data_IF_344217418536
#
_entry.id   IF_344217418536
#
_cell.length_a   1.000
_cell.length_b   1.000
_cell.length_c   1.000
_cell.angle_alpha   90.00
_cell.angle_beta   90.00
_cell.angle_gamma   90.00
#
_symmetry.space_group_name_H-M   'P 1'
#
loop_
_entity.id
_entity.type
_entity.pdbx_description
1 polymer ?
#
# COMPACT_ATOMS: atom_id res chain seq x y z
N UNK A 1 24.61 33.58 -58.28
CA UNK A 1 25.82 32.54 -57.88
C UNK A 1 25.87 33.09 -56.93
N UNK A 2 25.97 31.86 -55.28
CA UNK A 2 26.20 31.99 -54.14
C UNK A 2 25.89 33.13 -53.23
N UNK A 3 25.25 33.41 -51.86
CA UNK A 3 24.53 32.22 -51.39
C UNK A 3 24.32 33.12 -49.88
N UNK A 4 23.39 32.84 -48.93
CA UNK A 4 23.29 32.93 -47.59
C UNK A 4 23.40 33.52 -46.60
N UNK A 5 23.10 33.88 -45.77
CA UNK A 5 21.57 33.18 -44.84
C UNK A 5 20.99 34.38 -44.69
N UNK A 6 19.58 34.26 -43.87
CA UNK A 6 19.00 35.31 -43.31
C UNK A 6 18.50 34.82 -42.04
N UNK A 7 18.12 35.87 -40.73
CA UNK A 7 17.27 35.28 -39.96
C UNK A 7 17.03 33.92 -39.06
N UNK A 8 17.13 34.15 -38.01
CA UNK A 8 16.08 33.44 -36.68
C UNK A 8 15.44 32.25 -36.93
N UNK A 9 16.77 31.35 -36.30
CA UNK A 9 16.00 30.05 -35.87
C UNK A 9 15.39 30.51 -34.24
N UNK A 10 14.36 31.27 -34.14
CA UNK A 10 13.37 30.57 -32.68
C UNK A 10 13.11 29.17 -32.62
N UNK A 11 13.90 28.61 -32.29
CA UNK A 11 14.01 27.24 -31.52
C UNK A 11 13.05 27.49 -30.69
N UNK A 12 11.88 26.76 -31.09
CA UNK A 12 10.90 26.23 -29.99
C UNK A 12 10.99 25.24 -28.70
N UNK A 13 11.48 25.90 -27.92
CA UNK A 13 11.96 24.81 -26.55
C UNK A 13 10.50 24.13 -26.18
N UNK A 14 10.78 23.00 -27.18
CA UNK A 14 9.81 21.83 -27.21
C UNK A 14 9.88 21.22 -25.84
N UNK A 15 8.59 20.91 -25.06
CA UNK A 15 8.36 20.72 -23.99
C UNK A 15 9.06 19.09 -23.56
N UNK A 16 10.18 18.99 -22.93
CA UNK A 16 10.96 17.93 -22.41
C UNK A 16 9.55 16.80 -22.07
N UNK A 17 9.09 15.99 -22.99
CA UNK A 17 8.26 14.52 -22.21
C UNK A 17 8.62 14.59 -20.58
N UNK A 18 7.44 14.92 -19.97
CA UNK A 18 7.37 14.46 -18.63
C UNK A 18 7.58 13.53 -18.12
N UNK A 19 9.22 12.57 -18.46
CA UNK A 19 9.45 11.51 -17.52
C UNK A 19 8.95 11.84 -16.12
N UNK A 20 8.27 10.08 -15.79
CA UNK A 20 7.89 10.57 -14.45
C UNK A 20 7.16 11.06 -13.51
N UNK A 21 6.00 11.40 -14.14
CA UNK A 21 4.83 11.42 -13.49
C UNK A 21 4.42 10.31 -12.19
N UNK A 22 4.31 10.13 -11.14
CA UNK A 22 3.92 9.19 -10.47
C UNK A 22 2.55 8.73 -11.48
N UNK A 23 2.49 7.21 -11.29
CA UNK A 23 0.98 6.75 -11.86
C UNK A 23 0.03 6.98 -11.12
N UNK A 24 -0.68 8.14 -11.21
CA UNK A 24 -1.59 8.40 -10.84
C UNK A 24 -2.75 7.44 -10.75
N UNK A 25 -3.05 6.52 -9.67
CA UNK A 25 -4.26 5.81 -9.69
C UNK A 25 -5.63 6.12 -10.84
N UNK A 26 -5.14 5.99 -12.29
CA UNK A 26 -7.02 6.14 -12.44
C UNK A 26 -7.96 5.43 -12.27
N UNK A 27 -8.73 5.09 -11.31
CA UNK A 27 -9.69 4.41 -10.72
C UNK A 27 -10.91 4.49 -12.36
N UNK A 28 -10.58 2.92 -12.22
CA UNK A 28 -12.19 2.15 -13.42
C UNK A 28 -11.38 1.91 -15.02
N UNK A 29 -10.08 2.55 -14.66
CA UNK A 29 -9.12 1.54 -16.07
C UNK A 29 -8.72 0.82 -16.26
N UNK A 30 -8.65 -0.37 -16.94
CA UNK A 30 -7.96 -1.62 -17.52
C UNK A 30 -6.47 -1.10 -17.29
N UNK A 31 -5.69 -1.99 -16.86
CA UNK A 31 -3.99 -1.83 -16.91
C UNK A 31 -3.63 -3.09 -16.49
N UNK A 32 -2.53 -3.17 -17.02
CA UNK A 32 -1.28 -4.22 -16.12
C UNK A 32 -0.74 -4.04 -14.90
N UNK A 33 -0.83 -5.06 -14.09
CA UNK A 33 -0.42 -4.94 -12.68
C UNK A 33 0.33 -5.57 -12.37
N UNK A 34 1.74 -5.52 -11.46
CA UNK A 34 2.40 -5.95 -11.18
C UNK A 34 2.71 -6.08 -9.82
N UNK A 35 2.24 -7.43 -8.81
CA UNK A 35 2.21 -6.35 -6.94
C UNK A 35 3.11 -7.71 -6.22
N UNK A 36 4.06 -6.98 -5.74
CA UNK A 36 5.20 -8.34 -5.34
C UNK A 36 4.44 -8.80 -3.89
N UNK A 37 4.69 -9.96 -3.60
CA UNK A 37 3.88 -10.89 -2.47
C UNK A 37 5.57 -11.04 -1.62
N UNK A 38 5.31 -11.39 -0.39
CA UNK A 38 6.37 -11.29 0.68
C UNK A 38 6.07 -13.16 0.33
N UNK A 39 7.24 -13.98 0.13
CA UNK A 39 7.51 -15.44 0.17
C UNK A 39 6.75 -16.26 -1.13
N UNK A 40 6.01 -15.68 -2.00
CA UNK A 40 5.03 -16.08 -3.25
C UNK A 40 5.55 -15.28 -4.59
N UNK A 41 4.94 -15.86 -5.45
CA UNK A 41 5.55 -15.17 -7.02
C UNK A 41 4.91 -13.80 -6.77
N UNK A 42 5.15 -12.77 -7.51
CA UNK A 42 4.40 -11.58 -7.73
C UNK A 42 3.21 -12.00 -8.40
N UNK A 43 1.99 -11.22 -7.68
CA UNK A 43 0.89 -11.74 -9.03
C UNK A 43 0.67 -10.20 -10.18
N UNK A 44 0.20 -11.00 -11.10
CA UNK A 44 0.24 -10.45 -12.23
C UNK A 44 -1.24 -10.42 -13.13
N UNK A 45 -1.52 -9.30 -13.10
CA UNK A 45 -2.94 -9.76 -13.98
C UNK A 45 -3.13 -8.02 -14.65
N UNK A 46 -4.09 -8.23 -15.64
CA UNK A 46 -5.01 -6.78 -16.07
C UNK A 46 -6.37 -6.63 -15.64
N UNK A 47 -6.72 -5.68 -15.03
CA UNK A 47 -7.87 -4.98 -14.43
C UNK A 47 -7.70 -3.79 -14.08
N UNK A 48 -9.15 -3.31 -13.98
CA UNK A 48 -9.32 -2.22 -13.32
C UNK A 48 -9.29 -1.89 -11.60
N UNK A 49 -9.24 -0.70 -10.85
CA UNK A 49 -8.89 -0.32 -9.76
C UNK A 49 -10.22 -0.12 -9.23
N UNK A 50 -11.41 -0.85 -8.53
CA UNK A 50 -12.52 -0.54 -7.93
C UNK A 50 -12.35 0.13 -6.87
N UNK A 51 -11.52 0.32 -6.35
CA UNK A 51 -11.69 1.08 -4.55
C UNK A 51 -9.94 1.04 -4.20
N UNK A 52 -9.90 2.34 -3.77
CA UNK A 52 -8.55 2.51 -3.13
C UNK A 52 -9.00 3.39 -1.67
N UNK A 53 -8.35 3.13 -0.43
CA UNK A 53 -8.82 3.73 1.02
C UNK A 53 -7.51 3.91 1.52
N UNK A 54 -6.98 4.53 2.00
CA UNK A 54 -5.43 5.14 2.85
C UNK A 54 -6.10 5.37 4.32
N UNK A 55 -4.46 4.99 4.94
CA UNK A 55 -5.45 5.25 6.80
C UNK A 55 -4.11 6.44 7.25
N UNK A 56 -4.15 7.32 6.32
CA UNK A 56 -2.91 8.48 6.49
C UNK A 56 -3.32 9.41 8.12
N UNK A 57 -2.61 9.15 9.17
CA UNK A 57 -1.80 9.73 10.34
C UNK A 57 -0.94 10.59 10.65
N UNK A 58 -0.43 11.53 10.19
CA UNK A 58 0.69 12.01 10.48
C UNK A 58 1.34 11.88 11.53
N UNK A 59 0.93 11.35 13.24
CA UNK A 59 1.52 10.94 14.01
C UNK A 59 1.80 9.98 14.27
N UNK A 60 1.65 9.10 13.32
CA UNK A 60 2.13 7.20 13.27
C UNK A 60 3.39 7.54 11.93
N UNK A 61 3.93 6.57 12.20
CA UNK A 61 5.55 6.69 11.66
C UNK A 61 5.33 5.58 10.24
N UNK A 62 4.07 5.25 10.45
CA UNK A 62 3.60 4.29 8.87
C UNK A 62 1.70 4.75 9.01
N UNK A 63 1.27 4.01 7.33
CA UNK A 63 0.03 4.13 7.04
C UNK A 63 -0.50 2.70 6.32
N UNK A 64 -1.69 2.25 6.47
CA UNK A 64 -1.84 1.61 5.38
C UNK A 64 -2.55 1.75 4.51
N UNK A 65 -2.80 1.32 3.48
CA UNK A 65 -3.42 1.23 2.04
C UNK A 65 -4.02 -0.32 1.22
N UNK A 66 -5.28 0.21 1.16
CA UNK A 66 -6.25 -0.92 0.49
C UNK A 66 -6.03 -0.53 -0.90
N UNK A 67 -6.01 -1.51 -1.89
CA UNK A 67 -7.06 -1.55 -3.08
C UNK A 67 -7.15 -2.35 -3.63
N UNK A 68 -8.65 -2.46 -4.29
CA UNK A 68 -9.64 -3.74 -4.49
C UNK A 68 -9.40 -3.63 -6.20
N UNK A 69 -8.99 -4.45 -6.64
CA UNK A 69 -8.95 -4.94 -8.01
C UNK A 69 -10.28 -5.70 -9.15
N UNK A 70 -10.54 -5.72 -10.27
CA UNK A 70 -10.94 -6.64 -10.86
C UNK A 70 -10.89 -6.36 -12.17
N UNK A 71 -10.21 -7.90 -12.23
CA UNK A 71 -9.09 -8.18 -13.09
C UNK A 71 -10.15 -9.07 -14.44
N UNK A 72 -9.91 -8.62 -15.50
CA UNK A 72 -10.56 -8.94 -16.88
C UNK A 72 -10.86 -10.74 -16.76
N UNK A 73 -10.11 -11.47 -15.88
CA UNK A 73 -10.95 -12.61 -15.66
C UNK A 73 -12.08 -12.89 -15.04
N UNK A 74 -12.68 -11.74 -14.25
CA UNK A 74 -13.58 -11.46 -13.33
C UNK A 74 -13.56 -11.93 -12.50
N UNK A 75 -11.95 -12.14 -11.81
CA UNK A 75 -11.29 -12.25 -10.57
C UNK A 75 -11.37 -10.81 -9.57
N UNK A 76 -11.03 -11.18 -8.66
CA UNK A 76 -10.72 -9.62 -7.56
C UNK A 76 -9.62 -10.06 -7.33
N UNK A 77 -8.44 -8.61 -7.01
CA UNK A 77 -7.39 -8.71 -5.99
C UNK A 77 -7.58 -7.90 -4.82
N UNK A 78 -6.95 -8.17 -4.01
CA UNK A 78 -6.48 -7.40 -2.80
C UNK A 78 -5.05 -7.34 -2.89
N UNK A 79 -4.83 -6.01 -2.46
CA UNK A 79 -4.35 -5.39 -1.88
C UNK A 79 -3.70 -4.62 -0.45
N UNK A 80 -3.30 -5.36 0.43
CA UNK A 80 -2.83 -4.43 1.49
C UNK A 80 -1.49 -4.07 1.53
N UNK A 81 -0.91 -3.01 1.48
CA UNK A 81 0.28 -2.21 1.54
C UNK A 81 0.32 -1.42 3.09
N UNK A 82 1.50 -1.22 3.78
CA UNK A 82 1.80 -0.82 4.83
C UNK A 82 3.23 0.04 4.74
N UNK A 83 3.16 0.94 4.85
CA UNK A 83 4.07 2.16 3.83
C UNK A 83 4.49 2.84 5.35
N UNK A 84 5.68 2.99 5.53
CA UNK A 84 6.60 3.74 6.47
C UNK A 84 7.33 5.03 6.02
N UNK A 85 7.13 6.15 6.98
CA UNK A 85 7.70 7.83 6.99
C UNK A 85 9.36 7.32 6.61
N UNK A 86 9.96 6.21 7.26
CA UNK A 86 11.30 6.22 7.50
C UNK A 86 11.86 5.63 6.25
N UNK A 87 12.60 6.15 5.82
CA UNK A 87 13.61 5.45 4.62
C UNK A 87 14.08 4.62 4.75
N UNK A 88 14.77 4.42 5.95
CA UNK A 88 15.28 2.78 6.54
C UNK A 88 14.13 1.60 6.81
N UNK A 89 12.74 2.08 6.47
CA UNK A 89 11.98 1.20 6.65
C UNK A 89 11.36 0.51 5.04
N UNK A 90 11.25 -0.77 5.16
CA UNK A 90 10.77 -1.17 3.65
C UNK A 90 9.31 -1.60 3.97
N UNK A 91 8.67 -0.92 3.26
CA UNK A 91 7.13 -0.85 2.78
C UNK A 91 6.65 -2.39 2.65
N UNK A 92 5.88 -3.44 3.43
CA UNK A 92 5.45 -4.75 3.16
C UNK A 92 4.04 -4.12 2.20
N UNK A 93 3.88 -5.62 1.36
CA UNK A 93 2.61 -5.93 0.49
C UNK A 93 2.47 -6.92 0.83
N UNK A 94 1.02 -6.71 0.99
CA UNK A 94 -0.03 -8.45 1.10
C UNK A 94 -0.73 -8.45 -0.36
N UNK A 95 -0.89 -9.47 -0.93
CA UNK A 95 -1.87 -9.50 -2.09
C UNK A 95 -2.47 -10.94 -2.37
N UNK A 96 -3.26 -11.31 -2.62
CA UNK A 96 -4.36 -11.88 -2.52
C UNK A 96 -5.69 -12.02 -3.60
N UNK A 97 -6.09 -13.11 -3.99
CA UNK A 97 -6.78 -13.39 -5.58
C UNK A 97 -8.32 -14.32 -5.32
N UNK A 98 -9.48 -13.81 -5.55
CA UNK A 98 -10.84 -14.53 -5.01
C UNK A 98 -11.67 -14.22 -6.02
N UNK A 99 -11.94 -15.51 -6.10
CA UNK A 99 -13.05 -15.69 -7.28
C UNK A 99 -14.42 -14.54 -7.10
N UNK A 100 -14.50 -14.32 -5.65
CA UNK A 100 -15.58 -13.51 -5.12
C UNK A 100 -15.48 -11.93 -4.18
N UNK A 101 -16.23 -10.86 -4.26
CA UNK A 101 -16.21 -10.43 -3.05
C UNK A 101 -16.18 -10.71 -2.30
N UNK A 102 -17.52 -11.42 -1.78
CA UNK A 102 -17.84 -11.89 -0.16
C UNK A 102 -16.19 -12.55 -0.01
N UNK A 103 -15.46 -13.45 -0.28
CA UNK A 103 -14.40 -14.03 -0.50
C UNK A 103 -13.34 -12.62 0.13
N UNK A 104 -13.31 -11.99 -0.81
CA UNK A 104 -12.13 -10.65 -0.29
C UNK A 104 -12.73 -9.90 0.99
N UNK A 105 -14.04 -9.48 1.06
CA UNK A 105 -14.35 -8.74 2.50
C UNK A 105 -13.57 -9.72 3.51
N UNK A 106 -14.27 -11.29 3.51
CA UNK A 106 -13.73 -11.98 4.78
C UNK A 106 -12.33 -12.07 5.03
N UNK A 107 -11.21 -11.76 3.99
CA UNK A 107 -9.95 -11.45 3.81
C UNK A 107 -9.85 -10.11 4.64
N UNK A 108 -10.15 -9.10 4.27
CA UNK A 108 -9.91 -8.11 5.22
C UNK A 108 -10.82 -7.91 6.69
N UNK A 109 -11.63 -8.60 7.04
CA UNK A 109 -12.22 -8.66 8.29
C UNK A 109 -11.50 -10.15 9.20
N UNK A 110 -10.67 -10.73 8.49
CA UNK A 110 -9.72 -11.39 9.69
C UNK A 110 -8.35 -11.38 9.60
N UNK A 111 -7.62 -9.79 8.78
CA UNK A 111 -6.63 -9.60 8.71
C UNK A 111 -5.89 -9.67 9.92
N UNK A 112 -5.13 -10.08 10.38
CA UNK A 112 -4.46 -9.75 12.02
C UNK A 112 -3.24 -9.01 11.49
N UNK A 113 -3.33 -7.41 11.43
CA UNK A 113 -2.44 -6.52 11.55
C UNK A 113 -1.26 -6.32 12.45
N UNK A 114 -1.79 -7.19 13.78
CA UNK A 114 -0.41 -7.56 14.60
C UNK A 114 0.74 -8.38 13.74
N UNK A 115 0.35 -9.00 12.66
CA UNK A 115 1.62 -9.34 11.82
C UNK A 115 2.64 -8.64 11.18
N UNK A 116 2.02 -7.30 11.17
CA UNK A 116 2.67 -6.29 10.48
C UNK A 116 3.56 -5.49 11.65
N UNK A 117 3.49 -5.62 13.12
CA UNK A 117 4.26 -4.75 14.10
C UNK A 117 5.56 -5.31 13.72
N UNK A 118 6.64 -4.80 13.36
CA UNK A 118 7.87 -4.83 14.12
C UNK A 118 8.20 -4.98 15.40
N UNK A 119 9.19 -5.92 15.63
CA UNK A 119 9.48 -5.62 16.90
C UNK A 119 11.14 -6.33 16.91
N UNK A 120 12.01 -5.42 17.44
CA UNK A 120 13.27 -5.69 17.63
C UNK A 120 13.56 -5.27 19.27
N UNK A 121 13.98 -6.71 19.73
CA UNK A 121 13.73 -6.67 21.36
C UNK A 121 15.30 -6.16 21.51
N UNK A 122 15.29 -5.30 22.26
CA UNK A 122 16.59 -4.30 22.63
C UNK A 122 17.39 -4.69 24.12
N UNK A 123 18.52 -5.74 23.34
CA UNK A 123 19.49 -6.21 24.43
C UNK A 123 19.57 -7.94 24.67
N UNK A 124 19.82 -8.47 25.68
CA UNK A 124 20.37 -9.84 25.50
C UNK A 124 19.21 -10.12 26.16
N UNK A 125 18.47 -10.92 26.11
CA UNK A 125 17.21 -11.78 26.73
C UNK A 125 17.33 -12.03 28.10
N UNK A 126 18.90 -12.97 27.49
CA UNK A 126 19.35 -13.43 29.01
C UNK A 126 19.88 -12.98 29.89
N UNK A 127 20.02 -11.56 30.07
CA UNK A 127 20.50 -10.36 30.87
C UNK A 127 19.44 -9.35 31.21
N UNK A 128 18.35 -9.94 30.75
CA UNK A 128 17.35 -8.65 31.47
C UNK A 128 16.74 -9.33 32.36
N UNK A 129 16.55 -8.77 33.48
CA UNK A 129 15.73 -8.36 34.60
C UNK A 129 13.94 -8.74 34.13
N UNK A 130 12.97 -9.24 35.25
CA UNK A 130 12.26 -9.54 34.80
C UNK A 130 10.89 -8.17 34.62
N UNK A 131 11.56 -6.89 35.15
CA UNK A 131 11.07 -5.78 34.63
C UNK A 131 11.56 -4.85 33.30
N UNK A 132 12.49 -5.29 32.85
CA UNK A 132 12.67 -5.15 31.58
C UNK A 132 11.97 -5.60 30.61
N UNK A 133 11.99 -6.72 30.78
CA UNK A 133 10.75 -8.12 29.81
C UNK A 133 9.55 -7.60 29.66
N UNK A 134 9.31 -7.57 31.16
CA UNK A 134 7.28 -7.04 31.39
C UNK A 134 7.26 -5.27 30.59
N UNK A 135 8.58 -5.10 30.76
CA UNK A 135 8.05 -3.15 30.10
C UNK A 135 8.45 -3.65 28.46
N UNK A 136 9.24 -4.46 27.93
CA UNK A 136 9.46 -4.63 26.08
C UNK A 136 8.14 -5.74 26.12
N UNK A 137 7.63 -6.18 26.84
CA UNK A 137 6.08 -7.00 26.61
C UNK A 137 5.01 -6.12 26.72
N UNK A 138 5.17 -4.98 26.97
CA UNK A 138 4.10 -4.14 27.34
C UNK A 138 4.35 -3.27 26.00
N UNK A 139 5.32 -2.72 25.61
CA UNK A 139 5.34 -1.87 24.46
C UNK A 139 4.93 -2.90 23.20
N UNK A 140 5.48 -3.82 22.98
CA UNK A 140 5.26 -4.82 21.88
C UNK A 140 3.53 -4.77 21.78
N UNK A 141 2.72 -5.35 23.20
CA UNK A 141 1.10 -5.40 23.29
C UNK A 141 0.40 -4.13 22.83
N UNK A 142 1.22 -3.22 23.64
CA UNK A 142 0.75 -1.63 22.62
C UNK A 142 0.65 -1.30 21.30
N UNK A 143 2.01 -1.68 20.76
CA UNK A 143 1.78 -1.65 19.19
C UNK A 143 1.06 -2.31 18.85
N UNK A 144 0.31 -3.77 18.79
CA UNK A 144 -0.06 -4.73 18.57
C UNK A 144 -1.67 -4.01 18.51
N UNK A 145 -1.78 -3.71 19.85
CA UNK A 145 -3.01 -2.85 20.21
C UNK A 145 -3.64 -1.70 18.31
N UNK A 146 -2.43 -0.86 18.71
CA UNK A 146 -2.87 -0.01 18.06
C UNK A 146 -2.66 -0.12 16.61
N UNK A 147 -1.98 -0.86 16.15
CA UNK A 147 -2.07 -1.59 14.81
C UNK A 147 -3.20 -2.37 14.23
N UNK A 148 -3.92 -2.82 14.85
CA UNK A 148 -4.75 -3.75 14.95
C UNK A 148 -6.40 -2.71 14.62
N UNK A 149 -6.42 -1.33 16.12
CA UNK A 149 -7.08 -0.94 15.61
C UNK A 149 -7.12 0.85 14.38
N UNK A 150 -5.72 0.95 13.87
CA UNK A 150 -6.07 1.40 12.93
C UNK A 150 -6.01 0.79 11.27
N UNK A 151 -5.73 -0.25 11.56
CA UNK A 151 -6.52 -1.11 10.41
C UNK A 151 -7.95 -1.35 10.31
N UNK A 152 -8.51 -1.69 11.62
CA UNK A 152 -9.85 -1.89 11.38
C UNK A 152 -10.83 -0.70 11.29
N UNK A 153 -10.04 0.69 11.65
CA UNK A 153 -10.80 2.09 11.22
C UNK A 153 -10.34 2.11 9.76
N UNK A 154 -9.60 2.09 9.22
CA UNK A 154 -9.61 1.69 7.81
C UNK A 154 -10.18 0.90 7.00
N UNK A 155 -10.70 -0.04 7.71
CA UNK A 155 -11.63 -0.92 7.33
C UNK A 155 -13.25 -0.92 7.13
N UNK A 156 -13.50 -0.44 8.07
CA UNK A 156 -14.68 0.47 8.33
C UNK A 156 -14.83 1.41 7.42
N UNK A 157 -13.97 2.23 7.46
CA UNK A 157 -14.09 3.19 6.23
C UNK A 157 -14.51 2.95 4.78
N UNK A 158 -13.60 1.51 4.34
CA UNK A 158 -13.87 1.19 3.24
C UNK A 158 -15.36 0.50 3.01
N UNK A 159 -15.85 -0.17 4.23
CA UNK A 159 -17.10 -0.74 4.34
C UNK A 159 -18.17 0.08 3.94
N UNK A 160 -17.97 1.77 5.00
CA UNK A 160 -19.08 2.61 4.80
C UNK A 160 -18.96 3.52 3.49
N UNK A 161 -17.84 3.19 2.56
CA UNK A 161 -17.98 4.04 1.42
C UNK A 161 -18.82 3.09 0.72
N UNK A 162 -18.27 1.86 0.51
CA UNK A 162 -19.00 0.83 -0.30
C UNK A 162 -20.41 0.49 -0.65
N UNK A 163 -20.86 0.98 0.91
CA UNK A 163 -22.30 0.48 1.35
C UNK A 163 -23.01 2.22 0.57
N UNK A 164 -22.17 3.05 0.68
CA UNK A 164 -22.94 4.41 0.18
C UNK A 164 -22.58 4.28 -1.45
N UNK A 165 -22.08 3.83 -2.02
CA UNK A 165 -21.67 3.54 -3.92
C UNK A 165 -22.52 2.64 -3.81
N UNK A 166 -23.64 2.30 -3.09
CA UNK A 166 -24.03 0.81 -3.73
C UNK A 166 -25.83 1.31 -3.97
#
# INVERSE_FOLDING_TARGET
MNVMNASGNSAYDAPQPLTSRPDIPMLGLPRDYKIRRMGARPLLFRGAELAMCMSFTPELPYWYEMNIYRTEQQTFVLAIRLFFQSDSERDRVRAWEFDTLPSLFSQIETYDAAQDVRFDLTGDIARMSAAELAAQSLDLAARVAAARLHFAGLAGELFAEMDAAA
#
